data_IF_566754682858
#
_entry.id   IF_566754682858
#
_cell.length_a   1.000
_cell.length_b   1.000
_cell.length_c   1.000
_cell.angle_alpha   90.00
_cell.angle_beta   90.00
_cell.angle_gamma   90.00
#
_symmetry.space_group_name_H-M   'P 1'
#
loop_
_entity.id
_entity.type
_entity.pdbx_description
1 polymer ?
#
# COMPACT_ATOMS: atom_id res chain seq x y z
N UNK A 1 -8.78 35.21 15.55
CA UNK A 1 -8.92 33.61 16.16
C UNK A 1 -9.11 32.57 15.41
N UNK A 2 -8.02 31.73 14.93
CA UNK A 2 -7.42 29.97 14.65
C UNK A 2 -6.27 30.15 15.22
N UNK A 3 -6.40 29.24 16.13
CA UNK A 3 -4.99 28.77 16.75
C UNK A 3 -4.90 27.56 17.16
N UNK A 4 -5.99 26.57 16.62
CA UNK A 4 -6.16 25.04 17.02
C UNK A 4 -5.24 24.51 15.22
N UNK A 5 -5.00 24.60 14.94
CA UNK A 5 -4.32 23.83 13.64
C UNK A 5 -2.51 23.02 13.86
N UNK A 6 -2.23 24.21 14.85
CA UNK A 6 -0.25 24.05 15.11
C UNK A 6 -0.44 22.72 16.32
N UNK A 7 -0.98 21.89 16.70
CA UNK A 7 -0.86 20.81 17.62
C UNK A 7 -0.53 19.64 17.01
N UNK A 8 -1.07 19.37 15.93
CA UNK A 8 -1.05 17.85 15.44
C UNK A 8 0.42 17.46 15.01
N UNK A 9 1.10 18.61 14.24
CA UNK A 9 2.07 18.41 13.43
C UNK A 9 3.67 18.00 14.46
N UNK A 10 3.35 18.09 15.73
CA UNK A 10 4.17 18.25 16.49
C UNK A 10 4.53 16.89 17.21
N UNK A 11 3.45 15.65 16.62
CA UNK A 11 3.99 14.21 17.69
C UNK A 11 4.66 13.29 16.42
N UNK A 12 6.12 12.83 17.26
CA UNK A 12 6.76 11.52 16.70
C UNK A 12 5.45 10.36 16.57
N UNK A 13 5.92 9.86 14.89
CA UNK A 13 4.73 9.15 14.48
C UNK A 13 5.49 8.04 14.00
N UNK A 14 5.21 6.48 13.87
CA UNK A 14 5.73 5.30 13.46
C UNK A 14 7.17 5.21 14.28
N UNK A 15 8.43 5.09 13.26
CA UNK A 15 9.60 5.23 13.53
C UNK A 15 10.01 5.92 13.82
N UNK A 16 9.19 7.39 13.97
CA UNK A 16 10.16 8.24 14.58
C UNK A 16 9.49 8.82 16.13
N UNK A 17 9.05 7.95 16.86
CA UNK A 17 8.65 7.54 18.38
C UNK A 17 9.79 6.84 18.85
N UNK A 18 11.22 6.39 18.33
CA UNK A 18 11.80 5.68 18.76
C UNK A 18 11.17 4.29 19.42
N UNK A 19 9.90 3.85 19.62
CA UNK A 19 9.58 2.30 20.02
C UNK A 19 10.30 0.94 19.07
N UNK A 20 10.45 0.06 19.86
CA UNK A 20 10.62 -0.71 18.82
C UNK A 20 9.90 -1.53 18.14
N UNK A 21 9.76 -1.66 17.04
CA UNK A 21 8.82 -2.52 16.09
C UNK A 21 8.30 -4.33 16.79
N UNK A 22 7.22 -4.34 17.21
CA UNK A 22 6.36 -5.78 17.87
C UNK A 22 5.78 -7.06 16.73
N UNK A 23 5.31 -6.27 15.70
CA UNK A 23 4.64 -7.05 15.04
C UNK A 23 3.48 -5.94 13.85
N UNK A 24 3.98 -6.34 12.60
CA UNK A 24 3.04 -5.67 11.51
C UNK A 24 1.03 -7.02 11.79
N UNK A 25 0.41 -5.67 11.91
CA UNK A 25 -1.32 -5.98 11.93
C UNK A 25 -1.90 -6.07 10.74
N UNK A 26 -1.18 -5.59 10.10
CA UNK A 26 -2.36 -5.26 8.41
C UNK A 26 -1.26 -4.52 7.53
N UNK A 27 -1.63 -4.51 6.32
CA UNK A 27 -1.35 -3.79 5.00
C UNK A 27 -2.71 -2.69 4.92
N UNK A 28 -2.72 -1.40 4.35
CA UNK A 28 -3.73 -0.61 3.32
C UNK A 28 -2.90 -0.20 2.06
N UNK A 29 -3.07 0.74 1.34
CA UNK A 29 -3.27 1.49 0.76
C UNK A 29 -3.30 2.78 1.46
N UNK A 30 -2.36 3.74 1.43
CA UNK A 30 -2.40 5.08 2.05
C UNK A 30 -1.95 5.63 0.62
N UNK A 31 -2.50 6.56 0.04
CA UNK A 31 -2.32 7.92 -1.03
C UNK A 31 -1.52 7.27 -2.00
N UNK A 32 -1.75 5.91 -2.21
CA UNK A 32 -1.36 5.15 -3.75
C UNK A 32 -0.33 4.25 -3.32
N UNK A 33 0.46 4.36 -1.72
CA UNK A 33 1.32 3.43 -0.94
C UNK A 33 1.17 2.67 -0.15
N UNK A 34 1.76 1.69 -0.67
CA UNK A 34 1.81 0.19 0.27
C UNK A 34 2.12 1.04 2.20
N UNK A 35 1.47 0.95 2.85
CA UNK A 35 1.50 1.03 4.61
C UNK A 35 1.35 0.04 5.18
N UNK A 36 2.32 -0.22 5.98
CA UNK A 36 1.64 -1.17 6.79
C UNK A 36 1.30 -0.66 8.60
N UNK A 37 0.50 -0.96 8.89
CA UNK A 37 0.13 -1.18 10.28
C UNK A 37 0.52 -1.53 11.04
N UNK A 38 1.50 -0.75 12.14
CA UNK A 38 2.98 -1.94 12.92
C UNK A 38 1.94 -1.46 14.38
N UNK A 39 2.66 -2.54 15.28
CA UNK A 39 2.28 -2.45 16.64
C UNK A 39 3.74 -2.27 17.42
N UNK A 40 3.99 -1.84 18.29
CA UNK A 40 4.88 -1.43 18.84
C UNK A 40 4.95 -2.25 19.83
N UNK A 41 6.28 -2.51 20.71
CA UNK A 41 6.45 -2.83 21.85
C UNK A 41 6.34 -1.84 23.30
N UNK A 42 5.43 -2.38 23.87
CA UNK A 42 4.56 -1.66 25.51
C UNK A 42 4.15 -0.37 24.93
N UNK A 43 3.63 -0.44 23.73
CA UNK A 43 2.53 0.86 23.34
C UNK A 43 1.45 0.20 22.70
N UNK A 44 0.25 0.54 23.11
CA UNK A 44 -0.90 -0.42 22.30
C UNK A 44 -1.16 0.72 21.09
N UNK A 45 -0.68 1.58 21.13
CA UNK A 45 -1.23 2.67 19.72
C UNK A 45 -0.11 2.07 18.72
N UNK A 46 -1.15 1.67 17.34
CA UNK A 46 -0.52 1.32 16.42
C UNK A 46 -0.10 2.78 15.42
N UNK A 47 0.69 2.76 14.59
CA UNK A 47 0.94 3.72 13.70
C UNK A 47 1.16 3.32 12.33
N UNK A 48 0.57 3.58 10.72
CA UNK A 48 0.69 3.49 9.80
C UNK A 48 2.32 4.07 9.79
N UNK A 49 2.77 3.00 8.84
CA UNK A 49 4.31 3.32 8.47
C UNK A 49 4.47 2.57 6.96
N UNK A 50 5.13 3.31 5.95
CA UNK A 50 5.27 3.34 4.83
C UNK A 50 5.90 2.43 4.67
N UNK A 51 6.18 0.66 3.81
CA UNK A 51 6.42 -0.20 3.07
C UNK A 51 7.88 0.54 3.08
N UNK A 52 8.16 1.26 2.57
CA UNK A 52 9.65 1.94 2.08
C UNK A 52 10.37 1.81 3.12
N UNK A 53 9.97 2.37 4.68
CA UNK A 53 11.02 2.66 5.80
C UNK A 53 10.83 1.38 6.63
N UNK A 54 9.44 0.49 6.57
CA UNK A 54 9.68 -0.61 7.18
C UNK A 54 10.76 -1.48 6.69
N UNK A 55 10.65 -1.84 5.36
CA UNK A 55 11.74 -2.36 4.35
C UNK A 55 13.22 -2.19 4.79
N UNK A 56 13.71 -1.09 4.93
CA UNK A 56 15.18 -0.61 5.73
C UNK A 56 14.84 -0.59 7.10
N UNK A 57 14.25 -0.84 7.94
CA UNK A 57 14.28 -0.62 9.56
C UNK A 57 14.13 -1.88 9.94
N UNK A 58 13.00 -2.72 9.48
CA UNK A 58 12.83 -3.96 9.93
C UNK A 58 12.57 -5.48 9.03
N UNK A 59 13.67 -5.02 7.78
CA UNK A 59 13.33 -6.20 6.49
C UNK A 59 13.09 -7.69 6.51
N UNK A 60 13.40 -8.61 8.60
CA UNK A 60 12.91 -9.34 8.30
C UNK A 60 11.40 -9.67 8.87
N UNK A 61 10.82 -8.86 9.76
CA UNK A 61 9.75 -8.66 9.63
C UNK A 61 8.37 -8.56 9.02
N UNK A 62 8.87 -7.48 8.01
CA UNK A 62 8.59 -7.24 6.59
C UNK A 62 8.35 -8.82 6.05
N UNK A 63 9.32 -9.72 5.72
CA UNK A 63 9.55 -10.76 5.08
C UNK A 63 8.58 -12.32 5.66
N UNK A 64 8.49 -11.86 6.85
CA UNK A 64 8.16 -12.99 8.06
C UNK A 64 6.62 -12.58 7.89
N UNK A 65 5.68 -11.32 7.95
CA UNK A 65 4.64 -11.07 7.22
C UNK A 65 4.07 -11.20 6.65
N UNK A 66 4.81 -11.52 4.83
CA UNK A 66 4.31 -11.80 3.55
C UNK A 66 4.33 -13.09 3.59
N UNK A 67 5.43 -14.00 4.49
CA UNK A 67 5.65 -15.27 4.33
C UNK A 67 4.66 -16.43 4.92
N UNK A 68 3.34 -15.73 6.15
CA UNK A 68 2.84 -16.11 6.81
C UNK A 68 1.14 -16.02 6.11
N UNK A 69 1.50 -15.14 5.04
CA UNK A 69 -0.10 -14.98 4.15
C UNK A 69 0.45 -15.03 2.84
N UNK A 70 1.27 -15.56 1.89
CA UNK A 70 1.55 -15.51 0.25
C UNK A 70 0.72 -16.77 0.21
N UNK A 71 -0.21 -16.71 -0.43
CA UNK A 71 -1.14 -17.34 -1.34
C UNK A 71 -0.69 -17.61 -2.78
N UNK A 72 -0.39 -18.33 -3.35
CA UNK A 72 -0.13 -18.63 -5.15
C UNK A 72 -1.78 -19.14 -5.84
N UNK A 73 -1.86 -18.43 -6.86
CA UNK A 73 -2.68 -18.74 -7.57
C UNK A 73 -2.23 -19.23 -8.91
N UNK A 74 -3.35 -20.44 -9.33
CA UNK A 74 -2.54 -21.13 -10.28
C UNK A 74 -3.22 -20.60 -12.17
N UNK A 75 -2.55 -20.68 -12.68
CA UNK A 75 -2.78 -19.92 -14.02
C UNK A 75 -4.37 -20.21 -14.54
N UNK A 76 -4.55 -21.29 -14.38
CA UNK A 76 -6.08 -21.78 -14.51
C UNK A 76 -7.65 -20.87 -13.62
N UNK A 77 -6.73 -20.18 -12.37
CA UNK A 77 -7.75 -19.32 -11.64
C UNK A 77 -7.75 -17.65 -12.10
N UNK A 78 -7.25 -17.53 -13.11
CA UNK A 78 -6.97 -16.15 -14.19
C UNK A 78 -8.54 -16.15 -14.73
N UNK A 79 -8.94 -17.09 -15.40
CA UNK A 79 -9.91 -17.11 -16.54
C UNK A 79 -10.97 -16.57 -16.41
N UNK A 80 -11.67 -16.20 -15.14
CA UNK A 80 -13.20 -15.65 -14.68
C UNK A 80 -12.66 -14.52 -14.59
N UNK A 81 -11.66 -13.63 -14.36
CA UNK A 81 -11.52 -12.22 -15.08
C UNK A 81 -11.56 -11.22 -16.38
N UNK A 82 -11.82 -12.14 -17.46
CA UNK A 82 -11.93 -11.79 -18.57
C UNK A 82 -13.39 -10.92 -19.21
N UNK A 83 -14.37 -10.61 -18.20
CA UNK A 83 -15.78 -10.57 -18.78
C UNK A 83 -15.74 -8.65 -18.34
N UNK A 84 -15.29 -8.00 -18.26
CA UNK A 84 -15.40 -6.23 -18.02
C UNK A 84 -14.61 -5.67 -19.23
N UNK A 85 -15.85 -5.30 -20.48
CA UNK A 85 -16.02 -4.71 -20.84
C UNK A 85 -14.65 -3.39 -21.85
N UNK A 86 -14.64 -4.33 -23.05
CA UNK A 86 -14.43 -2.68 -24.22
C UNK A 86 -14.45 -3.55 -25.29
N UNK A 87 -16.08 -2.53 -26.04
CA UNK A 87 -16.40 -2.30 -26.95
C UNK A 87 -16.03 -1.05 -27.66
N UNK A 88 -14.53 -1.38 -28.40
CA UNK A 88 -13.58 -0.61 -28.64
C UNK A 88 -13.98 -0.64 -30.41
N UNK A 89 -15.54 -0.09 -30.67
CA UNK A 89 -15.39 0.22 -32.18
C UNK A 89 -14.08 1.16 -32.71
N UNK A 90 -13.44 0.50 -33.68
CA UNK A 90 -12.85 1.34 -34.60
C UNK A 90 -13.35 1.57 -35.77
N UNK A 91 -14.43 2.35 -35.64
CA UNK A 91 -14.34 3.10 -36.98
C UNK A 91 -13.07 3.39 -38.19
N UNK A 92 -13.65 2.38 -39.05
CA UNK A 92 -12.69 2.25 -40.24
C UNK A 92 -12.98 2.91 -41.26
N UNK A 93 -12.11 3.89 -42.43
CA UNK A 93 -12.20 4.65 -43.55
C UNK A 93 -11.89 5.80 -43.07
N UNK A 94 -10.91 6.90 -43.37
CA UNK A 94 -10.41 6.61 -44.54
C UNK A 94 -8.72 7.58 -44.58
N UNK A 95 -7.95 7.00 -45.34
CA UNK A 95 -6.45 7.97 -45.34
C UNK A 95 -6.41 8.84 -46.60
N UNK A 96 -6.34 10.27 -46.39
CA UNK A 96 -6.24 10.84 -47.96
C UNK A 96 -5.18 11.00 -48.43
N UNK A 97 -6.01 10.43 -49.77
CA UNK A 97 -4.63 10.52 -51.15
C UNK A 97 -4.83 12.10 -51.42
N UNK A 98 -3.68 12.59 -51.71
CA UNK A 98 -3.33 14.06 -51.98
C UNK A 98 -2.63 14.01 -53.54
N UNK A 99 -2.95 14.22 -54.33
CA UNK A 99 -2.84 14.86 -55.64
C UNK A 99 -3.67 16.36 -55.91
#
# INVERSE_FOLDING_TARGET
MDSSKDSLEKQPHGFDRGLQPLRILGVCDWSGQLAFLMQWKDCDKADLVPAKVANVRCPEMVISYYEQRIEFKDASDLEDLVDLDSDNGYETTSSPTKE
#
